data_IF_869721854040
#
_entry.id   IF_869721854040
#
_cell.length_a   1.000
_cell.length_b   1.000
_cell.length_c   1.000
_cell.angle_alpha   90.00
_cell.angle_beta   90.00
_cell.angle_gamma   90.00
#
_symmetry.space_group_name_H-M   'P 1'
#
loop_
_entity.id
_entity.type
_entity.pdbx_description
1 polymer ?
#
# COMPACT_ATOMS: atom_id res chain seq x y z
N UNK A 1 38.79 13.36 17.04
CA UNK A 1 37.29 13.14 16.28
C UNK A 1 36.06 13.97 16.99
N UNK A 2 35.89 14.70 16.03
CA UNK A 2 34.60 15.38 16.05
C UNK A 2 33.89 14.84 16.44
N UNK A 3 32.84 14.93 17.41
CA UNK A 3 31.57 13.85 17.70
C UNK A 3 30.53 14.96 16.75
N UNK A 4 29.97 14.52 15.74
CA UNK A 4 29.07 14.73 14.93
C UNK A 4 27.81 15.10 15.84
N UNK A 5 27.84 16.46 16.10
CA UNK A 5 26.33 16.63 16.70
C UNK A 5 25.14 16.53 15.70
N UNK A 6 24.08 15.90 16.80
CA UNK A 6 22.87 15.78 15.94
C UNK A 6 22.58 16.98 15.10
N UNK A 7 21.87 16.69 13.62
CA UNK A 7 21.80 18.01 13.29
C UNK A 7 20.29 17.83 13.44
N UNK A 8 20.10 18.99 14.27
CA UNK A 8 18.36 19.85 14.44
C UNK A 8 18.17 20.16 13.28
N UNK A 9 16.95 19.58 12.72
CA UNK A 9 16.26 19.81 12.06
C UNK A 9 15.08 20.72 12.29
N UNK A 10 15.65 22.20 11.93
CA UNK A 10 14.76 23.26 12.39
C UNK A 10 13.31 23.61 12.11
N UNK A 11 13.92 23.44 10.48
CA UNK A 11 12.75 23.74 9.48
C UNK A 11 11.95 22.67 8.86
N UNK A 12 13.11 22.24 8.35
CA UNK A 12 13.07 20.73 6.94
C UNK A 12 12.41 19.64 7.98
N UNK A 13 11.16 18.87 7.04
CA UNK A 13 10.63 17.68 7.29
C UNK A 13 11.55 16.64 7.10
N UNK A 14 11.41 15.37 7.65
CA UNK A 14 11.86 14.27 7.21
C UNK A 14 10.91 13.71 6.78
N UNK A 15 11.07 12.10 5.36
CA UNK A 15 10.66 11.84 4.92
C UNK A 15 9.20 10.61 5.80
N UNK A 16 8.38 10.15 5.32
CA UNK A 16 7.71 9.27 6.15
C UNK A 16 8.58 7.84 6.26
N UNK A 17 7.69 6.91 6.89
CA UNK A 17 8.97 5.69 7.59
C UNK A 17 8.67 4.54 6.25
N UNK A 18 9.91 4.18 5.68
CA UNK A 18 9.41 4.08 4.11
C UNK A 18 9.18 2.34 4.79
N UNK A 19 9.41 1.85 5.61
CA UNK A 19 8.59 0.21 6.33
C UNK A 19 7.35 0.08 5.79
N UNK A 20 6.23 1.01 5.84
CA UNK A 20 5.35 0.77 5.56
C UNK A 20 4.95 0.07 4.45
N UNK A 21 5.54 1.45 3.50
CA UNK A 21 5.41 1.43 1.96
C UNK A 21 5.40 0.19 1.74
N UNK A 22 6.83 -0.12 1.98
CA UNK A 22 7.75 -1.32 1.36
C UNK A 22 7.11 -2.90 1.72
N UNK A 23 6.59 -2.81 3.06
CA UNK A 23 6.13 -3.78 3.27
C UNK A 23 4.20 -4.27 3.02
N UNK A 24 3.46 -3.11 2.48
CA UNK A 24 2.46 -3.56 2.04
C UNK A 24 2.75 -4.38 0.57
N UNK A 25 3.58 -3.60 -0.43
CA UNK A 25 3.98 -4.60 -1.31
C UNK A 25 4.54 -5.92 -1.11
N UNK A 26 5.54 -6.67 -0.82
CA UNK A 26 6.32 -7.51 -0.01
C UNK A 26 4.86 -8.29 0.63
N UNK A 27 3.52 -7.88 1.17
CA UNK A 27 2.81 -8.97 1.34
C UNK A 27 1.84 -9.19 0.04
N UNK A 28 1.81 -8.20 -0.36
CA UNK A 28 1.18 -8.52 -1.62
C UNK A 28 1.84 -9.80 -2.32
N UNK A 29 2.82 -9.40 -2.93
CA UNK A 29 3.69 -10.33 -4.10
C UNK A 29 3.70 -11.88 -2.90
N UNK A 30 3.96 -12.08 -1.70
CA UNK A 30 4.68 -13.02 -0.97
C UNK A 30 3.55 -13.79 -0.25
N UNK A 31 2.30 -13.08 0.02
CA UNK A 31 1.35 -13.83 0.62
C UNK A 31 -0.45 -14.01 -0.61
N UNK A 32 -0.52 -12.34 -0.61
CA UNK A 32 -1.72 -12.28 -1.41
C UNK A 32 -2.00 -13.55 -3.03
N UNK A 33 -0.99 -12.63 -4.05
CA UNK A 33 -0.88 -13.16 -5.25
C UNK A 33 -0.46 -14.89 -5.02
N UNK A 34 0.33 -15.86 -4.24
CA UNK A 34 0.64 -17.26 -4.34
C UNK A 34 -0.67 -17.98 -3.45
N UNK A 35 -1.14 -16.82 -2.77
CA UNK A 35 -2.00 -17.95 -1.94
C UNK A 35 -3.18 -17.70 -3.08
N UNK A 36 -4.03 -16.40 -3.19
CA UNK A 36 -4.70 -16.57 -4.18
C UNK A 36 -5.03 -17.34 -6.13
N UNK A 37 -3.28 -17.48 -6.26
CA UNK A 37 -3.35 -18.41 -7.06
C UNK A 37 -3.46 -19.57 -7.10
N UNK A 38 -3.30 -20.29 -6.01
CA UNK A 38 -3.44 -21.19 -5.36
C UNK A 38 -4.71 -21.85 -5.08
N UNK A 39 -5.39 -20.69 -5.08
CA UNK A 39 -7.04 -21.11 -4.86
C UNK A 39 -7.88 -21.31 -6.44
N UNK A 40 -7.25 -20.10 -7.03
CA UNK A 40 -7.83 -20.21 -8.35
C UNK A 40 -7.17 -21.62 -8.84
N UNK A 41 -5.91 -22.54 -8.93
CA UNK A 41 -5.85 -23.23 -9.33
C UNK A 41 -6.50 -24.37 -8.92
N UNK A 42 -6.57 -24.37 -7.67
CA UNK A 42 -7.75 -25.70 -7.09
C UNK A 42 -9.04 -25.33 -7.63
N UNK A 43 -9.62 -24.53 -8.36
CA UNK A 43 -10.89 -23.93 -8.80
C UNK A 43 -10.59 -24.22 -10.04
N UNK A 44 -10.02 -24.43 -10.66
CA UNK A 44 -10.09 -24.36 -12.21
C UNK A 44 -9.75 -25.84 -12.48
N UNK A 45 -9.10 -26.55 -11.59
CA UNK A 45 -8.63 -28.47 -11.52
C UNK A 45 -10.50 -29.14 -11.59
N UNK A 46 -10.91 -28.61 -10.84
CA UNK A 46 -12.80 -29.01 -10.83
C UNK A 46 -13.39 -28.12 -11.53
N UNK A 47 -13.36 -27.06 -12.36
CA UNK A 47 -14.21 -26.24 -12.89
C UNK A 47 -15.47 -26.85 -13.97
N UNK A 48 -15.15 -28.30 -14.52
CA UNK A 48 -15.96 -28.92 -15.30
C UNK A 48 -16.82 -29.97 -14.14
N UNK A 49 -16.88 -29.99 -13.30
CA UNK A 49 -17.48 -30.75 -11.79
C UNK A 49 -18.27 -29.70 -11.39
N UNK A 50 -17.41 -28.31 -11.03
CA UNK A 50 -18.46 -27.25 -10.12
C UNK A 50 -18.20 -25.95 -10.73
N UNK A 51 -18.88 -25.38 -11.85
CA UNK A 51 -18.55 -24.27 -12.48
C UNK A 51 -19.27 -23.41 -11.49
N UNK A 52 -19.92 -23.55 -11.21
CA UNK A 52 -20.41 -21.90 -10.31
C UNK A 52 -19.54 -21.71 -9.10
N UNK A 53 -18.75 -22.70 -8.82
CA UNK A 53 -17.63 -22.55 -7.51
C UNK A 53 -16.49 -21.60 -8.05
N UNK A 54 -15.98 -22.40 -9.50
CA UNK A 54 -15.30 -21.10 -10.19
C UNK A 54 -15.38 -19.87 -10.60
N UNK A 55 -16.76 -19.80 -11.18
CA UNK A 55 -17.37 -18.79 -11.24
C UNK A 55 -17.49 -17.66 -10.44
N UNK A 56 -17.97 -18.34 -9.16
CA UNK A 56 -17.58 -17.08 -7.90
C UNK A 56 -16.13 -16.46 -7.57
N UNK A 57 -15.93 -17.60 -7.80
CA UNK A 57 -13.99 -17.31 -7.09
C UNK A 57 -13.65 -16.07 -8.66
N UNK A 58 -13.91 -16.26 -9.57
CA UNK A 58 -13.39 -15.45 -10.46
C UNK A 58 -13.94 -14.00 -10.18
N UNK A 59 -15.22 -13.74 -10.15
CA UNK A 59 -16.23 -12.92 -10.04
C UNK A 59 -15.84 -12.14 -8.55
N UNK A 60 -14.76 -12.65 -7.85
CA UNK A 60 -14.20 -12.16 -6.44
C UNK A 60 -12.93 -11.40 -7.05
N UNK A 61 -11.75 -12.39 -7.56
CA UNK A 61 -11.06 -11.54 -7.93
C UNK A 61 -11.04 -10.28 -9.20
N UNK A 62 -11.86 -10.13 -9.33
CA UNK A 62 -11.79 -8.78 -10.10
C UNK A 62 -12.54 -7.84 -8.73
N UNK A 63 -13.21 -8.11 -7.89
CA UNK A 63 -13.04 -7.03 -7.06
C UNK A 63 -12.08 -6.96 -6.05
N UNK A 64 -11.23 -8.18 -5.66
CA UNK A 64 -9.63 -8.31 -5.05
C UNK A 64 -8.91 -7.28 -5.90
N UNK A 65 -8.65 -7.74 -7.17
CA UNK A 65 -8.25 -6.49 -8.07
C UNK A 65 -8.39 -4.86 -7.73
N UNK A 66 -9.33 -4.54 -8.04
CA UNK A 66 -9.64 -3.09 -7.84
C UNK A 66 -9.23 -2.47 -6.31
N UNK A 67 -9.72 -3.60 -5.24
CA UNK A 67 -9.23 -3.37 -3.83
C UNK A 67 -8.11 -3.05 -4.03
N UNK A 68 -6.99 -4.17 -3.97
CA UNK A 68 -5.64 -3.96 -4.14
C UNK A 68 -4.85 -2.77 -4.73
N UNK A 69 -5.45 -1.87 -6.08
CA UNK A 69 -5.01 -0.77 -6.82
C UNK A 69 -5.49 0.57 -6.13
N UNK A 70 -6.33 -0.16 -5.33
CA UNK A 70 -6.74 1.11 -4.01
C UNK A 70 -5.58 0.92 -3.59
N UNK A 71 -4.48 0.19 -2.49
CA UNK A 71 -3.48 -0.28 -1.49
C UNK A 71 -2.71 0.76 -2.65
N UNK A 72 -2.53 0.25 -3.80
CA UNK A 72 -0.89 0.25 -4.94
C UNK A 72 -1.10 1.82 -4.60
N UNK A 73 -2.25 3.00 -5.10
CA UNK A 73 -2.43 4.38 -5.35
C UNK A 73 -1.94 4.82 -4.03
N UNK A 74 -1.44 4.70 -2.45
CA UNK A 74 -1.19 4.73 -1.56
C UNK A 74 1.11 5.27 -1.95
N UNK A 75 1.30 4.55 -2.16
CA UNK A 75 2.78 3.80 -2.76
C UNK A 75 2.69 5.09 -3.72
N UNK A 76 1.99 5.10 -4.64
CA UNK A 76 2.27 6.40 -5.79
C UNK A 76 2.17 7.83 -5.42
N UNK A 77 1.41 7.75 -4.59
CA UNK A 77 1.39 9.28 -3.91
C UNK A 77 2.51 9.49 -2.63
N UNK A 78 2.78 8.17 -2.16
CA UNK A 78 4.18 8.36 -1.62
C UNK A 78 5.61 9.25 -2.55
N UNK A 79 5.48 8.28 -3.75
CA UNK A 79 6.65 8.75 -4.73
C UNK A 79 6.71 10.04 -4.75
N UNK A 80 5.71 10.64 -5.51
CA UNK A 80 4.51 12.07 -6.22
C UNK A 80 5.33 13.03 -4.93
N UNK A 81 4.84 12.81 -3.62
CA UNK A 81 5.24 13.76 -2.49
C UNK A 81 6.99 13.47 -2.20
N UNK A 82 7.61 12.76 -2.56
CA UNK A 82 8.84 12.72 -2.39
C UNK A 82 9.43 13.74 -3.77
N UNK A 83 9.40 13.46 -4.73
CA UNK A 83 8.99 14.49 -6.42
C UNK A 83 8.80 15.92 -5.63
N UNK A 84 7.48 16.06 -5.12
CA UNK A 84 7.61 17.34 -4.54
C UNK A 84 8.45 17.73 -3.48
N UNK A 85 8.39 17.36 -2.42
CA UNK A 85 9.64 17.86 -1.29
C UNK A 85 11.12 18.17 -2.24
N UNK A 86 11.51 17.45 -3.20
CA UNK A 86 12.96 17.65 -3.69
C UNK A 86 12.75 19.35 -4.59
N UNK A 87 11.98 19.55 -4.72
CA UNK A 87 11.50 20.75 -5.31
C UNK A 87 11.59 22.26 -4.27
N UNK A 88 11.12 21.44 -3.16
CA UNK A 88 11.90 22.96 -2.05
C UNK A 88 13.52 22.74 -1.62
N UNK A 89 13.66 21.40 -1.79
CA UNK A 89 15.34 21.33 -1.38
C UNK A 89 15.60 22.35 -2.79
N UNK A 90 15.29 22.00 -4.39
CA UNK A 90 16.34 22.36 -4.88
C UNK A 90 15.84 23.63 -4.92
N UNK A 91 14.83 24.79 -4.53
CA UNK A 91 14.27 26.38 -3.81
C UNK A 91 15.34 26.68 -3.35
N UNK A 92 15.65 25.79 -2.11
CA UNK A 92 16.62 26.55 -1.11
C UNK A 92 18.05 26.94 -1.55
N UNK A 93 18.25 25.42 -2.62
CA UNK A 93 20.22 25.45 -3.07
C UNK A 93 19.82 26.75 -4.32
N UNK A 94 19.10 27.47 -4.57
CA UNK A 94 18.81 28.50 -5.86
C UNK A 94 18.55 29.80 -5.64
N UNK A 95 18.69 29.91 -3.88
CA UNK A 95 17.78 31.08 -3.26
C UNK A 95 16.33 31.46 -3.73
N UNK A 96 15.60 30.82 -4.17
CA UNK A 96 14.45 30.72 -4.61
C UNK A 96 13.38 30.64 -3.25
N UNK A 97 12.00 31.36 -3.15
CA UNK A 97 10.92 31.37 -2.31
C UNK A 97 10.41 29.95 -2.29
N UNK A 98 10.53 29.48 -0.92
CA UNK A 98 10.17 27.70 -0.93
C UNK A 98 8.31 27.67 -0.74
N UNK A 99 7.88 28.84 -0.29
CA UNK A 99 6.44 28.94 -0.53
C UNK A 99 5.72 28.40 -0.91
N UNK A 100 5.09 28.64 -2.32
CA UNK A 100 4.94 27.71 -3.49
C UNK A 100 4.98 25.95 -3.56
N UNK A 101 6.76 25.75 -3.81
CA UNK A 101 6.54 24.23 -3.31
C UNK A 101 6.27 23.03 -2.10
N UNK A 102 6.40 24.15 -0.73
CA UNK A 102 5.89 23.61 0.64
C UNK A 102 4.10 23.57 0.52
N UNK A 103 3.64 24.39 -0.46
CA UNK A 103 1.99 24.40 -0.70
C UNK A 103 1.44 23.04 -1.41
N UNK A 104 2.83 22.39 -2.54
CA UNK A 104 2.36 21.22 -2.97
C UNK A 104 2.69 20.63 -2.35
N UNK A 105 3.78 19.97 -1.39
CA UNK A 105 3.74 18.89 -0.43
C UNK A 105 2.81 18.98 0.48
N UNK A 106 1.91 19.55 0.82
CA UNK A 106 1.18 20.15 2.28
C UNK A 106 -0.41 19.56 1.46
N UNK A 107 -0.81 19.94 -0.28
CA UNK A 107 -1.65 19.20 -0.73
C UNK A 107 -1.61 17.69 -0.67
N UNK A 108 -0.09 17.51 -1.47
CA UNK A 108 -0.17 16.03 -1.49
C UNK A 108 0.45 15.02 -0.45
N UNK A 109 0.61 15.66 0.81
CA UNK A 109 0.46 15.05 1.95
C UNK A 109 -1.30 15.22 2.55
N UNK A 110 -1.80 15.89 2.36
CA UNK A 110 -3.16 15.60 2.50
C UNK A 110 -4.36 14.97 1.65
N UNK A 111 -3.49 14.63 0.39
CA UNK A 111 -4.07 13.71 -0.92
C UNK A 111 -3.87 12.40 -0.17
N UNK A 112 -2.57 12.19 0.26
CA UNK A 112 -1.51 10.64 0.74
C UNK A 112 -2.64 10.37 1.98
N UNK A 113 -3.08 11.23 3.23
CA UNK A 113 -3.74 10.91 4.03
C UNK A 113 -5.33 10.28 3.37
N UNK A 114 -5.91 11.07 2.75
CA UNK A 114 -7.39 10.94 2.23
C UNK A 114 -7.02 9.23 1.45
N UNK A 115 -6.05 9.30 0.85
CA UNK A 115 -6.01 7.75 -0.30
C UNK A 115 -5.80 6.49 0.65
N UNK A 116 -5.12 7.14 1.94
CA UNK A 116 -4.84 5.69 2.96
C UNK A 116 -6.01 5.12 3.32
N UNK A 117 -7.16 6.48 3.93
CA UNK A 117 -8.50 5.92 4.25
C UNK A 117 -9.00 5.43 3.56
N UNK A 118 -9.05 5.71 2.10
CA UNK A 118 -9.71 5.19 0.98
C UNK A 118 -9.37 3.43 0.88
N UNK A 119 -7.84 3.11 0.77
CA UNK A 119 -7.41 1.87 0.91
C UNK A 119 -7.60 1.11 2.34
N UNK A 120 -7.69 1.70 3.59
CA UNK A 120 -8.24 1.10 4.75
C UNK A 120 -9.46 0.18 4.08
N UNK A 121 -10.11 0.97 4.11
CA UNK A 121 -11.94 0.65 3.48
C UNK A 121 -11.43 -0.21 2.68
N UNK A 122 -10.80 -0.01 0.93
CA UNK A 122 -10.78 -1.10 0.27
C UNK A 122 -9.57 -2.73 1.07
N UNK A 123 -9.15 -2.66 1.80
CA UNK A 123 -9.41 -3.65 3.06
C UNK A 123 -10.08 -4.57 2.91
N UNK A 124 -11.27 -3.49 3.92
CA UNK A 124 -12.18 -4.01 5.08
C UNK A 124 -13.38 -4.32 3.69
N UNK A 125 -13.32 -4.48 2.63
CA UNK A 125 -14.14 -4.69 1.14
C UNK A 125 -13.38 -6.07 0.82
N UNK A 126 -12.11 -6.35 0.83
CA UNK A 126 -11.62 -7.11 0.12
C UNK A 126 -11.50 -8.47 1.29
N UNK A 127 -11.27 -8.18 2.16
CA UNK A 127 -11.80 -9.42 3.72
C UNK A 127 -13.02 -9.72 3.35
N UNK A 128 -14.34 -8.92 3.50
CA UNK A 128 -15.83 -9.25 3.42
C UNK A 128 -15.74 -10.09 1.97
N UNK A 129 -15.74 -9.54 1.09
CA UNK A 129 -15.94 -10.48 -0.12
C UNK A 129 -15.05 -11.79 -0.44
N UNK A 130 -13.64 -11.96 -0.06
CA UNK A 130 -13.49 -12.78 0.14
C UNK A 130 -13.96 -14.00 1.26
N UNK A 131 -14.21 -13.46 2.31
CA UNK A 131 -14.66 -14.18 3.07
C UNK A 131 -16.25 -14.80 2.69
N UNK A 132 -16.63 -14.18 2.28
CA UNK A 132 -18.35 -14.31 0.84
C UNK A 132 -17.74 -15.36 0.03
N UNK A 133 -16.56 -15.11 -0.32
CA UNK A 133 -16.68 -16.24 -1.66
C UNK A 133 -16.21 -17.61 -1.21
N UNK A 134 -15.44 -17.38 -0.01
CA UNK A 134 -15.27 -18.94 1.05
C UNK A 134 -16.62 -19.35 1.03
N UNK A 135 -17.35 -18.82 1.89
CA UNK A 135 -18.54 -19.43 2.52
C UNK A 135 -19.62 -19.81 1.26
N UNK A 136 -19.64 -18.77 0.07
CA UNK A 136 -20.66 -19.87 -1.13
C UNK A 136 -20.16 -20.66 -1.98
N UNK A 137 -18.79 -20.58 -1.80
CA UNK A 137 -18.79 -21.93 -2.63
C UNK A 137 -18.03 -22.98 -1.82
N UNK A 138 -18.23 -22.76 -0.45
CA UNK A 138 -18.15 -24.07 0.17
C UNK A 138 -19.73 -24.72 0.52
N UNK A 139 -20.67 -23.76 0.51
CA UNK A 139 -22.45 -23.70 0.45
C UNK A 139 -22.77 -24.63 -0.90
N UNK A 140 -21.89 -24.36 -2.12
CA UNK A 140 -22.37 -24.70 -3.45
C UNK A 140 -21.77 -26.54 -3.28
N UNK A 141 -20.49 -26.90 -2.71
CA UNK A 141 -19.52 -27.98 -2.92
C UNK A 141 -20.45 -28.54 -2.04
N UNK A 142 -21.18 -28.46 -0.52
CA UNK A 142 -22.07 -28.61 0.27
C UNK A 142 -23.20 -29.38 -0.15
N UNK A 143 -23.50 -28.62 -1.22
CA UNK A 143 -25.26 -29.14 -1.55
C UNK A 143 -25.11 -29.68 -2.48
N UNK A 144 -23.39 -30.38 -3.24
CA UNK A 144 -23.41 -31.63 -4.51
C UNK A 144 -22.77 -32.56 -4.06
N UNK A 145 -21.82 -32.27 -3.07
CA UNK A 145 -21.75 -33.98 -1.99
C UNK A 145 -21.83 -34.07 -1.33
N UNK A 146 -21.75 -35.21 -0.81
CA UNK A 146 -22.40 -35.57 0.93
C UNK A 146 -21.24 -34.34 1.76
N UNK A 147 -22.09 -34.29 3.00
CA UNK A 147 -21.95 -33.65 3.77
C UNK A 147 -20.23 -34.12 4.36
N UNK A 148 -18.99 -33.75 4.30
CA UNK A 148 -17.71 -33.75 5.30
C UNK A 148 -16.92 -34.61 3.73
N UNK A 149 -17.02 -34.69 2.36
CA UNK A 149 -16.43 -34.65 1.51
C UNK A 149 -15.68 -33.95 1.26
N UNK A 150 -14.04 -34.14 1.34
CA UNK A 150 -13.14 -33.26 0.93
C UNK A 150 -13.13 -33.02 -0.29
N UNK A 151 -13.69 -31.29 -0.82
CA UNK A 151 -13.10 -30.73 -1.50
C UNK A 151 -12.13 -30.32 -2.13
N UNK A 152 -11.99 -29.82 -2.93
CA UNK A 152 -10.58 -29.47 -3.23
C UNK A 152 -9.91 -27.95 -2.47
N UNK A 153 -11.41 -27.27 -2.68
CA UNK A 153 -11.27 -25.61 -1.85
C UNK A 153 -11.34 -25.75 -0.29
N UNK A 154 -11.99 -26.85 0.45
CA UNK A 154 -12.14 -27.32 1.87
C UNK A 154 -10.42 -28.39 2.34
N UNK A 155 -9.53 -28.16 1.28
CA UNK A 155 -8.39 -28.91 1.81
C UNK A 155 -7.52 -28.43 2.80
N UNK A 156 -7.11 -28.86 3.89
CA UNK A 156 -6.14 -28.00 4.45
C UNK A 156 -5.49 -27.15 4.12
N UNK A 157 -5.00 -27.37 3.04
CA UNK A 157 -4.10 -26.31 2.19
C UNK A 157 -4.31 -25.12 1.91
N UNK A 158 -5.83 -25.35 1.25
CA UNK A 158 -6.73 -24.11 0.77
C UNK A 158 -7.20 -23.44 2.08
N UNK A 159 -7.32 -24.54 3.17
CA UNK A 159 -7.98 -23.15 4.42
C UNK A 159 -6.74 -22.48 5.37
N UNK A 160 -5.76 -22.99 5.22
CA UNK A 160 -4.64 -22.35 5.42
C UNK A 160 -4.63 -20.87 4.67
N UNK A 161 -4.37 -21.27 3.29
CA UNK A 161 -4.06 -20.41 2.28
C UNK A 161 -5.27 -18.72 2.33
N UNK A 162 -6.48 -19.29 2.69
CA UNK A 162 -7.33 -18.37 3.58
C UNK A 162 -7.16 -17.55 4.41
N UNK A 163 -6.65 -18.45 5.63
CA UNK A 163 -6.18 -18.04 6.74
C UNK A 163 -4.75 -16.94 6.94
N UNK A 164 -4.18 -17.49 6.06
CA UNK A 164 -2.64 -16.63 5.89
C UNK A 164 -3.27 -15.45 5.19
N UNK A 165 -4.11 -14.98 3.89
CA UNK A 165 -4.68 -14.46 3.04
C UNK A 165 -5.43 -13.13 4.54
N UNK A 166 -5.96 -13.43 5.20
CA UNK A 166 -6.98 -13.12 5.84
C UNK A 166 -5.94 -12.34 6.98
N UNK A 167 -4.96 -13.10 7.61
CA UNK A 167 -3.98 -12.27 8.72
C UNK A 167 -3.42 -11.22 7.60
N UNK A 168 -2.59 -11.28 6.70
CA UNK A 168 -2.33 -10.21 5.70
C UNK A 168 -3.05 -9.15 5.31
N UNK A 169 -4.54 -9.26 5.27
CA UNK A 169 -5.12 -8.53 5.19
C UNK A 169 -5.52 -7.30 6.71
N UNK A 170 -5.35 -7.94 7.58
CA UNK A 170 -5.07 -7.26 9.16
C UNK A 170 -3.88 -6.19 8.99
N UNK A 171 -2.49 -7.46 8.63
CA UNK A 171 -1.50 -6.24 8.70
C UNK A 171 -1.50 -5.17 7.40
N UNK A 172 -1.43 -5.58 6.45
CA UNK A 172 -1.80 -4.31 5.14
C UNK A 172 -2.83 -3.27 5.90
N UNK A 173 -4.04 -3.84 6.86
CA UNK A 173 -4.73 -2.29 7.07
C UNK A 173 -4.12 -1.87 8.20
N UNK A 174 -3.32 -2.71 9.14
CA UNK A 174 -2.53 -1.56 10.16
C UNK A 174 -1.18 -0.38 9.52
N UNK A 175 -0.81 -1.16 8.48
CA UNK A 175 0.76 -0.32 7.52
C UNK A 175 -0.36 0.73 7.08
N UNK A 176 -0.68 0.71 5.87
CA UNK A 176 -2.52 2.02 5.93
C UNK A 176 -2.79 2.55 7.00
N UNK A 177 -2.91 2.29 8.17
CA UNK A 177 -3.29 3.52 9.53
C UNK A 177 -1.91 3.92 9.40
N UNK A 178 -0.63 3.21 9.29
CA UNK A 178 0.83 4.19 9.82
C UNK A 178 0.77 5.03 8.51
N UNK A 179 1.15 4.89 7.64
CA UNK A 179 0.84 5.26 6.35
C UNK A 179 0.00 6.75 6.09
N UNK A 180 -1.62 6.27 6.89
CA UNK A 180 -2.29 7.92 6.97
C UNK A 180 -1.88 8.61 7.76
N UNK A 181 -1.03 8.09 9.25
CA UNK A 181 -0.82 8.98 10.25
C UNK A 181 0.52 9.52 10.07
N UNK A 182 1.31 9.48 9.11
CA UNK A 182 2.70 9.70 8.70
C UNK A 182 2.15 11.03 7.36
N UNK A 183 1.68 10.56 6.47
CA UNK A 183 0.68 11.38 5.63
C UNK A 183 0.18 13.17 6.33
N UNK A 184 -1.07 12.58 7.55
CA UNK A 184 -1.27 13.43 8.57
C UNK A 184 -0.11 14.29 9.41
N UNK A 185 0.91 13.81 9.58
CA UNK A 185 1.85 14.29 10.30
C UNK A 185 2.52 15.55 9.61
N UNK A 186 2.80 15.48 8.49
CA UNK A 186 3.33 15.91 7.68
C UNK A 186 2.81 16.93 6.63
N UNK A 187 1.11 16.56 6.76
CA UNK A 187 0.48 17.82 6.21
C UNK A 187 0.10 18.63 7.08
N UNK A 188 -0.10 18.76 8.68
CA UNK A 188 -0.05 19.77 9.46
C UNK A 188 1.36 20.30 9.77
N UNK A 189 2.41 19.42 9.49
CA UNK A 189 3.99 19.92 9.98
C UNK A 189 3.87 21.30 8.35
N UNK A 190 3.51 21.21 7.42
CA UNK A 190 3.34 22.15 5.99
C UNK A 190 2.58 22.23 5.74
N UNK A 191 1.91 22.41 6.79
CA UNK A 191 0.65 24.05 6.75
C UNK A 191 0.81 25.09 6.90
N UNK A 192 2.02 25.45 7.29
CA UNK A 192 2.25 27.30 7.11
C UNK A 192 3.25 27.34 5.85
N UNK A 193 2.53 27.95 5.08
CA UNK A 193 3.81 28.00 4.21
C UNK A 193 4.91 28.61 3.80
N UNK A 194 4.79 29.66 4.71
CA UNK A 194 6.27 30.63 5.35
C UNK A 194 6.55 30.24 6.12
N UNK A 195 6.72 28.86 6.45
CA UNK A 195 7.70 28.71 7.86
C UNK A 195 8.87 28.23 7.62
N UNK A 196 9.02 27.87 6.45
CA UNK A 196 10.79 27.83 5.60
C UNK A 196 11.45 28.58 5.13
N UNK A 197 10.61 29.78 4.54
CA UNK A 197 11.35 30.87 4.54
C UNK A 197 11.65 32.14 5.83
N UNK A 198 10.48 31.79 6.41
CA UNK A 198 10.70 32.81 7.88
C UNK A 198 11.99 32.67 8.63
N UNK A 199 12.30 30.94 8.55
CA UNK A 199 13.40 30.13 9.78
C UNK A 199 13.93 29.55 8.69
N UNK A 200 14.96 30.18 7.07
CA UNK A 200 15.58 29.51 6.49
C UNK A 200 16.48 28.14 7.28
N UNK A 201 16.65 27.19 6.70
CA UNK A 201 17.33 25.90 7.20
C UNK A 201 18.82 26.25 7.08
N UNK A 202 19.75 25.47 7.40
CA UNK A 202 21.28 25.54 7.59
C UNK A 202 21.99 24.69 6.08
N UNK A 203 22.92 25.02 5.40
CA UNK A 203 23.21 24.36 4.59
C UNK A 203 23.24 22.83 4.60
N UNK A 204 23.94 22.40 6.21
CA UNK A 204 23.85 21.30 6.53
C UNK A 204 22.67 20.56 6.23
N UNK A 205 21.57 20.94 7.23
CA UNK A 205 20.31 20.94 7.41
C UNK A 205 19.57 19.91 5.79
N UNK A 206 20.27 20.92 4.78
CA UNK A 206 19.36 20.89 3.69
C UNK A 206 20.22 19.67 2.73
N UNK A 207 20.92 20.08 2.95
CA UNK A 207 22.18 18.83 2.60
C UNK A 207 21.53 17.65 3.16
N UNK A 208 21.55 17.40 4.43
CA UNK A 208 21.04 16.01 5.42
C UNK A 208 20.02 15.65 4.45
N UNK A 209 18.69 16.49 4.20
CA UNK A 209 17.51 16.43 3.83
C UNK A 209 17.34 16.28 2.60
N UNK A 210 18.07 16.48 2.03
CA UNK A 210 18.32 15.96 0.53
C UNK A 210 18.54 14.80 0.35
N UNK A 211 19.68 13.94 1.17
CA UNK A 211 20.20 12.73 1.13
C UNK A 211 18.73 11.77 2.01
N UNK A 212 18.35 12.06 2.92
CA UNK A 212 17.11 11.36 3.25
C UNK A 212 16.06 11.18 2.17
N UNK A 213 15.62 11.92 1.47
CA UNK A 213 14.45 12.73 0.67
C UNK A 213 14.87 11.50 -0.56
N UNK A 214 15.75 11.59 -1.19
CA UNK A 214 16.57 10.96 -2.20
C UNK A 214 16.46 9.45 -1.76
N UNK A 215 16.87 8.95 -0.65
CA UNK A 215 16.93 7.47 -0.36
C UNK A 215 15.63 6.96 -0.15
N UNK A 216 14.33 7.70 0.32
CA UNK A 216 13.09 7.59 0.45
C UNK A 216 12.41 7.35 -1.09
N UNK A 217 13.34 8.39 -1.89
CA UNK A 217 12.72 8.65 -3.47
C UNK A 217 12.84 6.80 -4.13
N UNK A 218 13.86 6.97 -3.75
CA UNK A 218 15.04 6.15 -4.59
C UNK A 218 14.28 4.28 -4.11
N UNK A 219 14.11 4.40 -2.95
CA UNK A 219 13.61 3.01 -2.62
C UNK A 219 12.01 2.82 -3.22
N UNK A 220 11.36 3.90 -3.46
CA UNK A 220 9.65 3.12 -3.40
C UNK A 220 9.61 3.79 -4.98
N UNK A 221 10.37 4.06 -5.63
CA UNK A 221 10.23 4.46 -6.84
C UNK A 221 9.98 3.24 -8.02
N UNK A 222 8.76 3.62 -8.14
CA UNK A 222 8.42 2.40 -9.15
C UNK A 222 7.49 1.13 -8.61
N UNK A 223 7.85 0.84 -7.30
CA UNK A 223 7.00 -0.20 -6.54
C UNK A 223 5.52 -0.50 -6.75
N UNK A 224 4.67 1.52 -6.43
CA UNK A 224 3.72 0.95 -7.02
C UNK A 224 2.91 0.55 -8.71
N UNK A 225 4.01 0.88 -9.32
CA UNK A 225 3.85 0.53 -10.67
C UNK A 225 3.74 -1.19 -11.10
N UNK A 226 4.84 -2.19 -10.14
CA UNK A 226 4.72 -3.68 -9.80
C UNK A 226 4.03 -3.73 -8.80
N UNK A 227 3.42 -3.10 -8.22
CA UNK A 227 2.09 -3.45 -7.32
C UNK A 227 0.71 -3.77 -8.16
N UNK A 228 0.48 -2.54 -9.40
CA UNK A 228 -0.56 -2.64 -9.89
C UNK A 228 -0.17 -3.86 -11.18
N UNK A 229 0.95 -4.42 -11.46
CA UNK A 229 1.26 -5.69 -11.91
C UNK A 229 0.60 -7.33 -11.40
N UNK A 230 1.18 -6.88 -9.51
CA UNK A 230 0.73 -8.02 -9.06
C UNK A 230 -1.03 -7.64 -8.96
N UNK A 231 -1.67 -6.50 -8.46
CA UNK A 231 -3.08 -6.66 -9.10
C UNK A 231 -3.48 -6.89 -10.08
N UNK A 232 -3.08 -7.09 -11.05
CA UNK A 232 -4.03 -7.50 -12.39
C UNK A 232 -3.28 -9.07 -12.73
N UNK A 233 -2.21 -9.53 -12.27
CA UNK A 233 -1.80 -10.90 -12.40
C UNK A 233 -2.84 -11.85 -10.84
N UNK A 234 -3.57 -10.64 -10.14
CA UNK A 234 -4.43 -11.35 -9.08
C UNK A 234 -5.55 -11.94 -10.05
N UNK A 235 -5.87 -10.88 -11.20
CA UNK A 235 -7.04 -11.17 -12.12
C UNK A 235 -6.71 -12.23 -13.30
N UNK A 236 -5.92 -11.78 -14.11
CA UNK A 236 -5.21 -12.34 -15.36
C UNK A 236 -3.78 -12.76 -14.90
N UNK A 237 -3.53 -13.88 -14.42
CA UNK A 237 -2.04 -14.51 -14.23
C UNK A 237 -1.55 -15.01 -15.56
#
# INVERSE_FOLDING_TARGET
MATQQPVICTSLHLPPDLRPFLRIHEISLTVFLPNLDRLRLSLETSRNIDPEAAEIFDDTRKILREELEKVFKVLDLAQQLAEQYSKILEALSEGKPTQRPLYYVNLGAYAGRQCSEKAMKAMSVFRRELESAVSRVTATLNTKYKKGSKTMLTSIENTKSVSEILSAIDDCYELLQQCHNQFAQLATQTQDESSIDSNPPSEEETRVMRAKWQTFFDSIRGVWVHGFKIADEIQYP
#
